data_IF_911101632387
#
_entry.id   IF_911101632387
#
_cell.length_a   1.000
_cell.length_b   1.000
_cell.length_c   1.000
_cell.angle_alpha   90.00
_cell.angle_beta   90.00
_cell.angle_gamma   90.00
#
_symmetry.space_group_name_H-M   'P 1'
#
loop_
_entity.id
_entity.type
_entity.pdbx_description
1 polymer ?
#
# COMPACT_ATOMS: atom_id res chain seq x y z
N UNK A 1 -6.18 -32.39 50.55
CA UNK A 1 -7.66 -31.72 50.61
C UNK A 1 -7.97 -31.31 50.19
N UNK A 2 -8.67 -30.48 48.90
CA UNK A 2 -8.92 -31.04 48.08
C UNK A 2 -8.81 -30.50 46.74
N UNK A 3 -8.97 -30.92 45.63
CA UNK A 3 -9.36 -30.90 44.31
C UNK A 3 -9.32 -28.78 43.38
N UNK A 4 -8.74 -28.69 42.23
CA UNK A 4 -8.24 -29.78 41.06
C UNK A 4 -9.31 -28.30 39.97
N UNK A 5 -8.89 -28.00 39.47
CA UNK A 5 -9.73 -26.62 38.41
C UNK A 5 -9.02 -26.78 37.15
N UNK A 6 -9.23 -27.54 36.02
CA UNK A 6 -8.82 -27.88 34.94
C UNK A 6 -8.70 -26.43 34.19
N UNK A 7 -8.07 -26.47 33.42
CA UNK A 7 -8.33 -25.16 31.77
C UNK A 7 -9.00 -25.71 30.65
N UNK A 8 -9.98 -25.32 30.87
CA UNK A 8 -11.12 -25.37 29.81
C UNK A 8 -11.00 -24.50 28.52
N UNK A 9 -10.00 -25.16 28.09
CA UNK A 9 -10.04 -24.08 26.61
C UNK A 9 -10.95 -24.64 25.58
N UNK A 10 -11.93 -23.67 25.39
CA UNK A 10 -12.84 -24.31 24.43
C UNK A 10 -12.26 -24.14 22.97
N UNK A 11 -11.98 -25.85 22.42
CA UNK A 11 -11.63 -25.27 21.39
C UNK A 11 -12.57 -25.30 20.03
N UNK A 12 -12.44 -24.04 19.53
CA UNK A 12 -12.76 -23.49 18.24
C UNK A 12 -12.54 -24.59 17.56
N UNK A 13 -13.83 -25.25 16.87
CA UNK A 13 -13.54 -26.38 15.77
C UNK A 13 -12.72 -25.70 14.46
N UNK A 14 -11.64 -25.46 14.04
CA UNK A 14 -10.79 -24.58 13.29
C UNK A 14 -11.16 -25.68 11.73
N UNK A 15 -12.20 -25.86 10.87
CA UNK A 15 -11.73 -26.30 9.65
C UNK A 15 -10.43 -26.31 8.64
N UNK A 16 -10.38 -27.36 8.82
CA UNK A 16 -8.73 -27.36 7.20
C UNK A 16 -9.26 -26.82 6.47
N UNK A 17 -8.63 -26.05 5.72
CA UNK A 17 -8.94 -26.10 4.05
C UNK A 17 -9.39 -26.98 3.40
N UNK A 18 -8.62 -28.47 3.79
CA UNK A 18 -8.96 -29.69 2.71
C UNK A 18 -10.25 -29.93 3.11
N UNK A 19 -10.68 -29.94 4.62
CA UNK A 19 -12.21 -30.67 4.69
C UNK A 19 -13.28 -29.43 3.91
N UNK A 20 -12.95 -28.19 4.20
CA UNK A 20 -13.77 -27.35 3.43
C UNK A 20 -14.04 -27.66 1.57
N UNK A 21 -12.61 -28.33 1.10
CA UNK A 21 -12.59 -28.33 -0.40
C UNK A 21 -13.34 -30.05 -0.84
N UNK A 22 -13.03 -30.80 0.44
CA UNK A 22 -13.75 -32.15 0.52
C UNK A 22 -15.24 -32.04 0.70
N UNK A 23 -15.79 -31.55 1.58
CA UNK A 23 -17.46 -31.16 1.63
C UNK A 23 -18.09 -30.48 0.39
N UNK A 24 -17.31 -29.75 -0.15
CA UNK A 24 -17.66 -29.11 -1.29
C UNK A 24 -17.87 -30.13 -2.80
N UNK A 25 -17.18 -31.20 -2.88
CA UNK A 25 -17.15 -32.10 -3.71
C UNK A 25 -18.27 -33.00 -3.46
N UNK A 26 -18.78 -33.27 -2.15
CA UNK A 26 -20.14 -33.85 -2.20
C UNK A 26 -21.00 -33.70 -2.72
N UNK A 27 -21.42 -32.19 -2.91
CA UNK A 27 -22.69 -31.50 -3.08
C UNK A 27 -22.90 -31.77 -4.43
N UNK A 28 -21.98 -32.04 -5.31
CA UNK A 28 -22.37 -31.90 -6.71
C UNK A 28 -22.44 -34.01 -6.95
N UNK A 29 -21.73 -34.86 -6.42
CA UNK A 29 -22.26 -35.98 -7.31
C UNK A 29 -23.25 -36.84 -6.54
N UNK A 30 -24.28 -36.50 -5.83
CA UNK A 30 -25.51 -37.07 -5.73
C UNK A 30 -26.48 -37.41 -6.33
N UNK A 31 -26.38 -36.28 -7.06
CA UNK A 31 -27.42 -35.35 -8.55
C UNK A 31 -27.94 -36.66 -9.40
N UNK A 32 -26.74 -37.83 -9.45
CA UNK A 32 -26.41 -38.11 -10.82
C UNK A 32 -27.39 -39.48 -11.17
N UNK A 33 -27.95 -39.82 -9.88
CA UNK A 33 -28.76 -41.49 -10.19
C UNK A 33 -30.12 -41.79 -9.70
N UNK A 34 -30.75 -40.34 -10.43
CA UNK A 34 -32.57 -40.78 -9.99
C UNK A 34 -32.70 -40.32 -11.30
N UNK A 35 -33.72 -41.82 -11.71
CA UNK A 35 -34.86 -41.77 -12.84
C UNK A 35 -35.49 -40.47 -13.10
N UNK A 36 -35.43 -39.94 -14.56
CA UNK A 36 -36.25 -38.64 -15.17
C UNK A 36 -37.21 -38.55 -15.07
N UNK A 37 -38.12 -38.86 -14.07
CA UNK A 37 -39.60 -38.60 -13.66
C UNK A 37 -40.16 -37.99 -12.63
N UNK A 38 -39.10 -37.14 -11.99
CA UNK A 38 -39.21 -36.26 -10.78
C UNK A 38 -38.75 -35.35 -10.70
N UNK A 39 -38.85 -34.39 -12.07
CA UNK A 39 -38.47 -33.10 -12.07
C UNK A 39 -39.83 -32.36 -12.69
N UNK A 40 -40.89 -32.74 -12.40
CA UNK A 40 -42.19 -32.10 -12.44
C UNK A 40 -42.75 -30.97 -11.81
N UNK A 41 -42.13 -31.36 -10.59
CA UNK A 41 -42.72 -30.72 -9.19
C UNK A 41 -42.27 -29.46 -8.18
N UNK A 42 -40.63 -28.96 -8.73
CA UNK A 42 -39.91 -28.27 -8.47
C UNK A 42 -39.76 -26.91 -8.97
N UNK A 43 -41.16 -26.15 -9.35
CA UNK A 43 -41.36 -24.68 -9.81
C UNK A 43 -40.33 -23.94 -8.57
N UNK A 44 -39.83 -22.72 -9.46
CA UNK A 44 -38.94 -21.85 -9.07
C UNK A 44 -38.54 -22.33 -7.61
N UNK A 45 -37.21 -22.55 -6.80
CA UNK A 45 -36.38 -22.38 -5.80
C UNK A 45 -35.02 -22.12 -6.61
N UNK A 46 -34.66 -22.18 -7.95
CA UNK A 46 -34.02 -21.36 -8.36
C UNK A 46 -34.30 -19.68 -7.48
N UNK A 47 -33.06 -19.62 -6.87
CA UNK A 47 -33.41 -18.46 -6.18
C UNK A 47 -32.88 -17.37 -6.50
N UNK A 48 -34.13 -16.57 -6.70
CA UNK A 48 -34.09 -15.13 -7.30
C UNK A 48 -32.81 -14.66 -7.11
N UNK A 49 -32.14 -14.36 -7.82
CA UNK A 49 -30.65 -13.94 -7.16
C UNK A 49 -30.75 -12.57 -6.81
N UNK A 50 -30.73 -12.81 -5.37
CA UNK A 50 -30.62 -10.87 -5.28
C UNK A 50 -29.18 -10.65 -5.86
N UNK A 51 -29.65 -10.17 -6.48
CA UNK A 51 -28.84 -8.95 -7.27
C UNK A 51 -28.56 -7.71 -6.09
N UNK A 52 -28.14 -8.05 -5.20
CA UNK A 52 -27.49 -7.54 -4.60
C UNK A 52 -26.66 -6.64 -5.26
N UNK A 53 -27.10 -5.57 -5.17
CA UNK A 53 -26.12 -4.36 -6.37
C UNK A 53 -25.00 -4.25 -5.42
N UNK A 54 -24.19 -4.97 -6.37
CA UNK A 54 -22.55 -4.99 -6.25
C UNK A 54 -22.29 -3.38 -6.09
N UNK A 55 -22.12 -3.20 -4.69
CA UNK A 55 -21.32 -1.43 -4.94
C UNK A 55 -20.62 -1.43 -5.71
N UNK A 56 -20.46 -0.75 -7.09
CA UNK A 56 -19.83 -0.49 -8.06
C UNK A 56 -18.30 0.27 -7.16
N UNK A 57 -17.52 -0.67 -6.86
CA UNK A 57 -16.15 -0.13 -6.17
C UNK A 57 -15.36 0.24 -7.45
N UNK A 58 -14.64 1.38 -7.70
CA UNK A 58 -13.47 1.48 -8.41
C UNK A 58 -12.66 0.20 -8.66
N UNK A 59 -12.14 -0.52 -9.42
CA UNK A 59 -11.33 -1.48 -9.18
C UNK A 59 -9.83 -1.33 -9.39
N UNK A 60 -9.77 0.11 -9.30
CA UNK A 60 -8.13 0.14 -9.67
C UNK A 60 -8.07 0.65 -8.07
N UNK A 61 -6.28 -0.03 -8.37
CA UNK A 61 -5.49 0.32 -7.14
C UNK A 61 -4.76 1.58 -7.69
N UNK A 62 -5.00 2.55 -6.20
CA UNK A 62 -4.43 3.51 -5.93
C UNK A 62 -3.53 3.43 -4.59
N UNK A 63 -2.73 4.62 -5.37
CA UNK A 63 -1.42 4.22 -4.21
C UNK A 63 -1.54 5.06 -2.91
N UNK A 64 -1.26 4.66 -1.75
CA UNK A 64 -1.30 5.48 -0.26
C UNK A 64 -0.77 6.87 -0.55
N UNK A 65 -1.57 7.79 0.15
CA UNK A 65 -0.72 9.19 0.22
C UNK A 65 0.80 8.88 1.14
N UNK A 66 1.53 9.47 1.00
CA UNK A 66 3.00 9.50 2.06
C UNK A 66 2.54 9.68 3.16
N UNK A 67 1.59 10.88 3.98
CA UNK A 67 1.29 10.59 5.14
C UNK A 67 0.42 9.81 5.65
N UNK A 68 0.23 8.25 4.93
CA UNK A 68 -0.71 7.20 5.20
C UNK A 68 0.46 6.24 5.30
N UNK A 69 1.50 6.32 5.28
CA UNK A 69 2.48 5.35 5.28
C UNK A 69 3.61 5.68 6.33
N UNK A 70 3.64 4.90 7.10
CA UNK A 70 4.71 5.14 8.45
C UNK A 70 5.90 3.74 8.67
N UNK A 71 7.21 4.35 8.15
CA UNK A 71 8.16 3.68 8.06
C UNK A 71 8.73 2.91 9.75
N UNK A 72 8.81 1.72 9.90
CA UNK A 72 8.95 0.85 11.33
C UNK A 72 10.89 0.90 11.38
N UNK A 73 11.33 0.68 12.57
CA UNK A 73 12.74 0.77 12.39
C UNK A 73 13.04 -0.05 11.65
N UNK A 74 14.31 -0.02 10.77
CA UNK A 74 14.82 -0.81 9.65
C UNK A 74 15.51 0.10 8.93
N UNK A 75 16.13 -0.59 7.81
CA UNK A 75 17.31 -0.09 6.62
C UNK A 75 16.17 1.11 5.46
N UNK A 76 14.99 0.79 5.31
CA UNK A 76 14.32 2.19 5.08
C UNK A 76 14.22 3.74 5.88
N UNK A 77 13.74 3.49 7.24
CA UNK A 77 13.50 4.55 8.04
C UNK A 77 15.22 4.91 8.31
N UNK A 78 16.27 4.34 8.54
CA UNK A 78 17.73 4.97 8.07
C UNK A 78 17.96 5.52 7.10
N UNK A 79 17.31 4.87 5.83
CA UNK A 79 17.64 6.03 4.93
C UNK A 79 16.89 7.23 4.69
N UNK A 80 15.85 7.19 4.97
CA UNK A 80 14.86 8.46 4.74
C UNK A 80 15.51 9.14 6.23
N UNK A 81 16.28 9.10 7.67
CA UNK A 81 16.92 9.60 7.98
C UNK A 81 18.18 10.68 7.30
N UNK A 82 18.90 9.21 7.08
CA UNK A 82 19.93 9.81 6.65
C UNK A 82 19.93 11.15 5.23
N UNK A 83 18.79 10.71 4.43
CA UNK A 83 18.38 11.48 3.42
C UNK A 83 17.87 12.95 3.95
N UNK A 84 16.98 13.19 4.88
CA UNK A 84 16.59 14.45 6.03
C UNK A 84 17.90 14.78 6.33
N UNK A 85 19.21 14.64 7.03
CA UNK A 85 19.78 14.86 7.42
C UNK A 85 21.01 15.78 6.41
N UNK A 86 21.18 15.08 5.22
CA UNK A 86 21.96 15.55 4.29
C UNK A 86 20.89 16.99 3.96
N UNK A 87 19.84 16.31 3.63
CA UNK A 87 18.79 17.93 3.22
C UNK A 87 18.81 19.37 4.16
N UNK A 88 18.84 18.69 5.43
CA UNK A 88 18.98 20.15 6.18
C UNK A 88 20.66 20.99 6.89
N UNK A 89 21.44 19.69 5.92
CA UNK A 89 22.59 20.30 5.87
C UNK A 89 22.68 21.33 5.18
N UNK A 90 21.92 21.07 3.72
CA UNK A 90 22.08 22.01 2.88
C UNK A 90 22.12 23.40 3.20
N UNK A 91 23.13 24.73 2.85
CA UNK A 91 22.79 25.92 3.08
C UNK A 91 22.05 26.61 2.20
N UNK A 92 20.85 26.93 2.72
CA UNK A 92 20.26 28.03 1.70
C UNK A 92 20.71 29.18 0.47
N UNK A 93 21.15 29.77 1.29
CA UNK A 93 21.90 30.95 0.89
C UNK A 93 22.91 30.53 -0.76
N UNK A 94 23.56 29.14 -0.65
CA UNK A 94 24.14 28.93 -1.92
C UNK A 94 23.36 28.17 -2.54
N UNK A 95 22.33 27.25 -2.33
CA UNK A 95 21.08 26.89 -2.94
C UNK A 95 20.58 28.06 -4.02
N UNK A 96 20.35 29.33 -3.17
CA UNK A 96 19.41 30.42 -3.72
C UNK A 96 20.70 31.36 -4.70
N UNK A 97 21.92 30.87 -4.44
CA UNK A 97 23.47 32.40 -5.09
C UNK A 97 22.73 32.28 -6.55
N UNK A 98 22.67 31.25 -7.59
CA UNK A 98 22.26 31.77 -9.16
C UNK A 98 21.20 32.42 -8.90
N UNK A 99 20.22 31.97 -8.54
CA UNK A 99 18.50 32.42 -8.58
C UNK A 99 18.64 33.96 -8.39
N UNK A 100 19.06 34.22 -7.26
CA UNK A 100 19.45 36.08 -6.72
C UNK A 100 19.91 36.66 -7.88
N UNK A 101 21.19 35.96 -8.40
CA UNK A 101 21.79 36.72 -9.30
C UNK A 101 21.14 37.09 -10.50
N UNK A 102 20.56 35.53 -11.11
CA UNK A 102 19.58 35.84 -12.40
C UNK A 102 18.37 36.91 -12.63
N UNK A 103 18.07 37.01 -11.11
CA UNK A 103 17.08 38.06 -10.28
C UNK A 103 17.44 39.42 -10.82
N UNK A 104 18.74 39.37 -10.91
CA UNK A 104 19.52 41.06 -10.14
C UNK A 104 19.34 41.40 -9.43
N UNK A 105 19.27 40.43 -7.88
CA UNK A 105 19.74 40.83 -6.92
C UNK A 105 20.97 39.80 -6.49
N UNK A 106 21.75 41.04 -5.95
CA UNK A 106 23.23 40.90 -5.65
C UNK A 106 23.37 40.21 -4.28
N UNK A 107 24.02 38.80 -4.17
CA UNK A 107 24.31 37.94 -2.76
C UNK A 107 26.22 37.77 -2.89
N UNK A 108 25.95 37.63 -1.64
CA UNK A 108 28.02 37.30 -1.11
C UNK A 108 28.21 35.78 -0.74
N UNK A 109 27.17 35.17 -1.14
CA UNK A 109 26.83 33.29 -0.82
C UNK A 109 27.99 32.95 -1.60
N UNK A 110 28.84 31.69 -1.22
CA UNK A 110 29.60 31.07 -2.30
C UNK A 110 28.58 30.10 -3.71
N UNK A 111 28.78 30.48 -4.35
CA UNK A 111 27.92 29.30 -5.60
C UNK A 111 28.38 27.91 -4.85
N UNK A 112 27.45 27.07 -5.67
CA UNK A 112 27.73 25.61 -5.74
C UNK A 112 28.72 25.36 -6.49
N UNK A 113 29.03 24.04 -6.48
CA UNK A 113 29.98 23.73 -7.51
C UNK A 113 29.77 22.88 -8.65
N UNK A 114 30.57 21.68 -9.21
CA UNK A 114 30.29 20.41 -10.20
C UNK A 114 29.01 21.25 -11.23
N UNK A 115 28.29 20.76 -11.58
CA UNK A 115 27.12 20.83 -12.50
C UNK A 115 26.21 22.40 -12.25
N UNK A 116 26.58 22.39 -10.68
CA UNK A 116 25.59 24.21 -10.48
C UNK A 116 26.62 25.05 -10.85
N UNK A 117 28.00 24.88 -11.04
CA UNK A 117 29.10 25.81 -11.40
C UNK A 117 28.11 27.13 -12.16
N UNK A 118 28.22 28.32 -11.70
CA UNK A 118 27.34 29.66 -11.95
C UNK A 118 27.58 29.57 -13.95
N UNK A 119 28.97 29.30 -14.40
CA UNK A 119 29.08 28.98 -15.50
C UNK A 119 28.94 27.81 -16.46
N UNK A 120 28.00 27.21 -15.33
CA UNK A 120 27.22 25.80 -16.22
C UNK A 120 26.05 25.90 -16.70
N UNK A 121 25.56 24.92 -17.66
CA UNK A 121 24.20 24.86 -18.27
C UNK A 121 23.40 24.31 -17.54
N UNK A 122 23.18 23.17 -16.79
CA UNK A 122 22.60 22.73 -15.66
C UNK A 122 22.36 23.74 -14.15
N UNK A 123 22.98 24.82 -13.75
CA UNK A 123 22.71 25.86 -12.66
C UNK A 123 21.04 25.77 -12.90
N UNK A 124 21.42 25.85 -11.04
CA UNK A 124 19.52 25.88 -10.69
C UNK A 124 18.74 24.31 -10.57
N UNK A 125 19.49 23.63 -11.32
CA UNK A 125 18.20 22.24 -11.36
C UNK A 125 18.11 21.28 -10.24
N UNK A 126 19.47 21.70 -9.31
CA UNK A 126 19.73 20.91 -8.30
C UNK A 126 18.35 21.51 -7.24
N UNK A 127 18.73 23.11 -6.42
CA UNK A 127 18.19 23.39 -5.74
C UNK A 127 16.42 23.91 -6.12
N UNK A 128 16.57 23.89 -7.70
CA UNK A 128 15.16 23.87 -8.34
C UNK A 128 14.24 22.79 -8.72
N UNK A 129 14.97 22.08 -8.80
CA UNK A 129 13.97 20.70 -9.25
C UNK A 129 14.61 19.06 -8.04
N UNK A 130 15.40 19.28 -7.76
CA UNK A 130 15.49 18.19 -6.52
C UNK A 130 15.26 18.62 -5.72
N UNK A 131 15.56 19.45 -4.80
CA UNK A 131 15.92 19.77 -3.28
C UNK A 131 14.70 20.51 -3.08
N UNK A 132 13.84 21.03 -3.60
CA UNK A 132 12.33 21.66 -3.63
C UNK A 132 11.40 20.73 -3.67
N UNK A 133 11.62 19.33 -4.27
CA UNK A 133 11.14 18.24 -4.40
C UNK A 133 11.00 16.95 -3.85
N UNK A 134 12.18 17.11 -2.91
CA UNK A 134 12.84 16.18 -1.83
C UNK A 134 11.66 16.15 -0.69
#
# INVERSE_FOLDING_TARGET
MIYGGETSMHSAHRWSRRQWLSAAAAATGAAAVLPGRALAGMGSAAGRAVAGAREAVDAKLKPFPLSGVRLRPGIFLDYLESNQGFLDSLPNDRLLHTFRLTAGIPTSADPLGGWEHPRGELRGHFAGGHVLSA
#
